data_IF_343996255599
#
_entry.id   IF_343996255599
#
_cell.length_a   1.000
_cell.length_b   1.000
_cell.length_c   1.000
_cell.angle_alpha   90.00
_cell.angle_beta   90.00
_cell.angle_gamma   90.00
#
_symmetry.space_group_name_H-M   'P 1'
#
loop_
_entity.id
_entity.type
_entity.pdbx_description
1 polymer ?
#
# COMPACT_ATOMS: atom_id res chain seq x y z
N UNK A 1 6.29 -10.56 -20.19
CA UNK A 1 7.43 -9.73 -19.25
C UNK A 1 7.08 -8.15 -19.28
N UNK A 2 7.90 -8.19 -18.50
CA UNK A 2 6.84 -6.42 -17.53
C UNK A 2 7.81 -5.32 -18.98
N UNK A 3 6.57 -4.18 -19.11
CA UNK A 3 6.89 -3.33 -19.66
C UNK A 3 6.41 -2.48 -19.09
N UNK A 4 7.30 -1.48 -19.42
CA UNK A 4 7.25 0.20 -18.35
C UNK A 4 8.07 1.27 -19.83
N UNK A 5 7.65 2.78 -18.90
CA UNK A 5 7.69 3.70 -19.92
C UNK A 5 8.49 4.89 -19.18
N UNK A 6 9.39 5.74 -19.68
CA UNK A 6 9.68 6.67 -18.87
C UNK A 6 8.87 7.73 -19.32
N UNK A 7 8.13 8.84 -18.49
CA UNK A 7 7.46 9.85 -18.56
C UNK A 7 7.62 11.55 -18.05
N UNK A 8 6.55 12.33 -19.17
CA UNK A 8 7.03 13.77 -18.33
C UNK A 8 6.09 13.98 -17.14
N UNK A 9 7.10 14.10 -16.30
CA UNK A 9 6.58 13.79 -14.77
C UNK A 9 5.96 15.48 -14.91
N UNK A 10 4.52 15.43 -14.35
CA UNK A 10 4.10 16.72 -13.11
C UNK A 10 4.18 16.77 -11.87
N UNK A 11 5.23 18.01 -11.14
CA UNK A 11 5.87 17.79 -10.22
C UNK A 11 6.40 19.38 -9.99
N UNK A 12 6.13 18.96 -8.47
CA UNK A 12 6.20 20.60 -7.87
C UNK A 12 7.54 21.14 -7.80
N UNK A 13 7.49 22.55 -7.86
CA UNK A 13 9.20 23.46 -7.72
C UNK A 13 9.55 22.71 -6.42
N UNK A 14 10.92 22.78 -5.91
CA UNK A 14 11.61 22.34 -4.59
C UNK A 14 11.56 23.15 -3.38
N UNK A 15 10.79 24.23 -3.64
CA UNK A 15 10.29 24.79 -2.54
C UNK A 15 9.27 24.78 -2.37
N UNK A 16 8.51 23.87 -2.82
CA UNK A 16 7.12 23.66 -2.80
C UNK A 16 6.39 22.69 -2.50
N UNK A 17 7.82 21.23 -2.40
CA UNK A 17 7.34 20.30 -2.58
C UNK A 17 6.52 19.99 -1.50
N UNK A 18 7.04 20.64 0.08
CA UNK A 18 6.84 20.32 1.53
C UNK A 18 5.01 20.78 1.89
N UNK A 19 4.90 21.60 0.76
CA UNK A 19 3.34 22.16 1.22
C UNK A 19 2.80 21.11 -0.51
N UNK A 20 2.95 20.66 -0.97
CA UNK A 20 2.20 20.15 -1.82
C UNK A 20 2.18 18.85 -1.71
N UNK A 21 3.46 17.92 -1.37
CA UNK A 21 3.38 16.52 -0.86
C UNK A 21 2.50 16.12 0.56
N UNK A 22 1.23 14.70 -0.26
CA UNK A 22 0.62 14.62 1.14
C UNK A 22 0.31 12.96 1.20
N UNK A 23 -0.31 12.30 1.91
CA UNK A 23 -0.56 11.09 2.67
C UNK A 23 -1.51 10.66 1.31
N UNK A 24 -1.61 9.16 1.22
CA UNK A 24 -2.37 8.92 -0.23
C UNK A 24 -4.15 8.75 0.47
N UNK A 25 -4.86 9.00 -0.34
CA UNK A 25 -6.37 9.36 0.22
C UNK A 25 -6.79 8.31 0.86
N UNK A 26 -6.07 6.82 1.08
CA UNK A 26 -6.96 5.71 1.47
C UNK A 26 -6.01 5.92 3.00
N UNK A 27 -4.63 6.89 3.65
CA UNK A 27 -4.76 6.60 4.70
C UNK A 27 -5.82 7.26 5.49
N UNK A 28 -6.72 8.15 5.16
CA UNK A 28 -7.10 9.72 6.26
C UNK A 28 -8.39 9.74 5.77
N UNK A 29 -9.30 10.05 6.49
CA UNK A 29 -10.75 10.32 6.08
C UNK A 29 -10.87 12.09 5.99
N UNK A 30 -11.61 12.66 5.55
CA UNK A 30 -12.12 13.83 5.63
C UNK A 30 -11.70 14.89 6.27
N UNK A 31 -12.04 14.11 7.70
CA UNK A 31 -11.95 15.11 9.04
C UNK A 31 -10.08 15.55 9.25
N UNK A 32 -9.17 14.45 8.79
CA UNK A 32 -8.47 14.28 9.38
C UNK A 32 -7.52 15.20 7.37
N UNK A 33 -8.19 15.24 6.44
CA UNK A 33 -7.55 15.55 5.58
C UNK A 33 -7.75 17.12 5.63
N UNK A 34 -8.59 17.38 6.20
CA UNK A 34 -9.16 18.97 6.10
C UNK A 34 -8.40 19.48 7.41
N UNK A 35 -7.84 19.04 8.10
CA UNK A 35 -7.27 19.56 9.78
C UNK A 35 -5.61 19.71 9.56
N UNK A 36 -5.41 18.39 8.18
CA UNK A 36 -3.76 18.82 7.63
C UNK A 36 -3.54 19.32 6.67
N UNK A 37 -4.72 20.18 5.69
CA UNK A 37 -4.31 20.91 4.70
C UNK A 37 -5.19 22.29 5.30
N UNK A 38 -5.00 22.53 6.72
CA UNK A 38 -5.69 23.97 6.83
C UNK A 38 -4.66 24.90 6.83
N UNK A 39 -4.59 25.75 6.24
CA UNK A 39 -3.82 27.43 5.56
C UNK A 39 -3.03 26.91 5.23
N UNK A 40 -3.16 25.29 4.33
CA UNK A 40 -2.06 25.33 3.43
C UNK A 40 -3.12 25.04 1.56
N UNK A 41 -3.42 26.35 1.13
CA UNK A 41 -3.81 26.36 -0.32
C UNK A 41 -2.91 24.81 -0.87
N UNK A 42 -2.33 24.77 -1.12
CA UNK A 42 -1.29 24.04 -2.23
C UNK A 42 -1.25 22.47 -1.68
N UNK A 43 -1.99 21.81 -0.93
CA UNK A 43 -2.19 20.81 -0.23
C UNK A 43 -2.86 19.85 -1.48
N UNK A 44 -1.89 19.10 -1.90
CA UNK A 44 -2.77 17.56 -3.12
C UNK A 44 -4.14 17.31 -2.19
N UNK A 45 -4.46 17.58 -0.83
CA UNK A 45 -5.49 16.97 -0.37
C UNK A 45 -6.85 18.02 -1.09
N UNK A 46 -5.98 19.16 -1.72
CA UNK A 46 -7.45 19.73 -2.45
C UNK A 46 -7.95 19.04 -3.99
N UNK A 47 -6.87 18.11 -4.64
CA UNK A 47 -7.22 17.27 -5.35
C UNK A 47 -7.72 15.80 -5.19
N UNK A 48 -6.81 15.12 -4.14
CA UNK A 48 -6.98 13.73 -4.19
C UNK A 48 -8.15 13.14 -2.94
N UNK A 49 -8.54 14.53 -1.73
CA UNK A 49 -9.57 14.58 -1.08
C UNK A 49 -10.43 15.98 -1.15
N UNK A 50 -11.31 16.32 -2.50
CA UNK A 50 -11.42 17.11 -2.74
C UNK A 50 -12.98 18.10 -2.09
N UNK A 51 -13.46 17.13 -0.71
CA UNK A 51 -14.49 17.23 -0.29
C UNK A 51 -14.19 18.01 0.52
N UNK A 52 -12.93 18.15 1.20
CA UNK A 52 -12.23 19.15 2.39
C UNK A 52 -12.94 20.30 1.92
N UNK A 53 -12.76 20.95 0.41
CA UNK A 53 -13.44 22.11 0.14
C UNK A 53 -14.39 22.44 -0.06
N UNK A 54 -15.39 21.97 0.65
CA UNK A 54 -16.93 21.77 0.99
C UNK A 54 -16.85 21.96 2.54
N UNK A 55 -18.28 22.09 2.50
CA UNK A 55 -19.08 22.27 3.90
C UNK A 55 -18.83 20.97 4.49
N UNK A 56 -18.38 20.36 5.94
CA UNK A 56 -18.21 19.57 6.92
C UNK A 56 -19.63 18.50 6.57
N UNK A 57 -19.54 17.18 5.69
CA UNK A 57 -20.92 16.65 5.62
C UNK A 57 -21.30 16.25 4.45
N UNK A 58 -20.48 17.22 3.30
CA UNK A 58 -20.73 16.65 1.58
C UNK A 58 -20.43 15.45 2.05
N UNK A 59 -21.04 14.69 0.33
CA UNK A 59 -20.94 13.48 0.39
C UNK A 59 -19.55 13.28 -0.36
N UNK A 60 -18.56 12.75 -0.23
CA UNK A 60 -17.26 12.34 -1.19
C UNK A 60 -17.66 11.99 -2.44
N UNK A 61 -18.58 11.30 -2.96
CA UNK A 61 -18.84 11.11 -4.08
C UNK A 61 -19.74 11.74 -5.12
N UNK A 62 -20.38 13.31 -4.57
CA UNK A 62 -20.74 13.88 -5.07
C UNK A 62 -20.29 14.33 -6.00
N UNK A 63 -21.18 14.51 -7.68
CA UNK A 63 -20.38 15.09 -8.57
C UNK A 63 -19.78 16.65 -8.93
N UNK A 64 -20.06 17.02 -8.07
CA UNK A 64 -19.21 18.46 -7.63
C UNK A 64 -17.82 18.62 -7.14
N UNK A 65 -17.96 17.13 -6.24
CA UNK A 65 -16.51 16.78 -5.46
C UNK A 65 -15.72 16.25 -6.68
N UNK A 66 -15.81 15.50 -7.35
CA UNK A 66 -14.69 15.09 -8.60
C UNK A 66 -14.79 16.47 -9.52
N UNK A 67 -15.11 17.44 -10.09
CA UNK A 67 -15.47 18.00 -10.90
C UNK A 67 -14.24 19.30 -10.08
N UNK A 68 -14.17 19.64 -8.59
CA UNK A 68 -13.63 20.18 -8.25
C UNK A 68 -12.04 19.72 -8.21
N UNK A 69 -12.00 18.28 -7.84
CA UNK A 69 -10.67 17.84 -8.22
C UNK A 69 -9.63 18.09 -9.52
N UNK A 70 -11.11 18.36 -10.51
CA UNK A 70 -9.76 18.93 -11.52
C UNK A 70 -10.15 20.37 -11.90
N UNK A 71 -10.53 20.98 -11.10
CA UNK A 71 -10.39 22.65 -11.12
C UNK A 71 -9.50 22.87 -9.91
N UNK A 72 -8.98 22.59 -9.42
CA UNK A 72 -7.75 22.37 -8.32
C UNK A 72 -6.83 22.03 -9.02
N UNK A 73 -6.42 20.59 -10.19
CA UNK A 73 -5.58 19.82 -10.55
C UNK A 73 -5.09 21.02 -11.69
N UNK A 74 -6.18 22.04 -12.23
CA UNK A 74 -5.63 22.71 -12.98
C UNK A 74 -5.31 24.26 -12.60
N UNK A 75 -5.75 24.52 -11.69
CA UNK A 75 -5.17 25.88 -10.94
C UNK A 75 -3.59 25.74 -10.28
N UNK A 76 -3.56 24.56 -9.89
CA UNK A 76 -2.10 23.89 -9.20
C UNK A 76 -0.87 24.37 -10.24
N UNK A 77 -1.26 23.93 -11.82
CA UNK A 77 -0.75 23.92 -12.89
C UNK A 77 -0.81 25.72 -13.14
N UNK A 78 -1.61 26.59 -13.16
CA UNK A 78 -1.60 27.56 -13.93
C UNK A 78 -0.71 28.46 -12.40
N UNK A 79 -0.95 28.12 -11.35
CA UNK A 79 -0.80 29.23 -10.44
C UNK A 79 1.21 28.43 -10.24
N UNK A 80 1.71 27.31 -10.81
CA UNK A 80 2.97 27.16 -11.47
C UNK A 80 3.25 26.00 -9.81
N UNK A 81 2.47 25.60 -9.30
CA UNK A 81 2.86 24.44 -8.06
C UNK A 81 3.16 23.23 -8.60
N UNK A 82 2.34 22.69 -9.88
CA UNK A 82 2.45 21.61 -10.83
C UNK A 82 3.60 21.74 -11.78
N UNK A 83 4.49 21.67 -12.04
CA UNK A 83 4.94 21.76 -13.50
C UNK A 83 5.76 20.79 -14.02
N UNK A 84 5.33 20.61 -15.49
CA UNK A 84 5.57 19.03 -16.23
C UNK A 84 7.13 19.47 -16.86
N UNK A 85 7.71 18.05 -16.52
CA UNK A 85 9.36 18.38 -16.83
C UNK A 85 9.38 18.33 -18.45
N UNK A 86 10.07 18.73 -19.59
CA UNK A 86 10.21 19.01 -21.03
C UNK A 86 10.22 18.05 -21.55
N UNK A 87 11.44 16.46 -20.80
CA UNK A 87 11.49 15.24 -21.58
C UNK A 87 11.22 14.09 -20.58
N UNK A 88 11.03 13.01 -20.85
CA UNK A 88 10.43 11.61 -20.43
C UNK A 88 11.80 11.71 -19.51
N UNK A 89 11.30 10.81 -18.19
CA UNK A 89 12.56 10.92 -17.37
C UNK A 89 11.87 9.25 -16.95
N UNK A 90 12.98 8.45 -16.18
CA UNK A 90 12.23 7.90 -14.88
C UNK A 90 12.77 8.59 -13.68
N UNK A 91 12.36 8.27 -12.61
CA UNK A 91 12.90 8.93 -11.29
C UNK A 91 13.36 8.06 -9.84
N UNK A 92 14.23 8.21 -9.37
CA UNK A 92 14.07 7.50 -7.63
C UNK A 92 13.30 8.40 -7.10
N UNK A 93 13.16 7.37 -6.10
CA UNK A 93 12.29 7.98 -5.00
C UNK A 93 12.05 6.78 -3.96
N UNK A 94 13.15 7.81 -2.74
CA UNK A 94 13.40 7.16 -1.70
C UNK A 94 12.76 7.48 -0.52
N UNK A 95 11.89 5.95 0.42
CA UNK A 95 11.80 6.62 1.71
C UNK A 95 12.61 5.94 2.76
N UNK A 96 12.88 6.73 3.66
CA UNK A 96 13.64 6.54 5.01
C UNK A 96 13.04 6.15 5.86
N UNK A 97 13.14 5.15 6.88
CA UNK A 97 11.92 4.96 8.90
C UNK A 97 13.39 4.37 9.26
N UNK A 98 13.32 4.51 10.47
CA UNK A 98 13.97 3.96 11.26
C UNK A 98 15.51 3.35 11.04
N UNK A 99 16.27 4.38 10.32
CA UNK A 99 17.55 4.58 10.07
C UNK A 99 17.65 3.12 8.45
N UNK A 100 16.89 2.96 7.97
CA UNK A 100 16.60 2.11 6.70
C UNK A 100 16.50 2.48 5.35
N UNK A 101 17.04 2.55 4.52
CA UNK A 101 15.98 3.61 3.20
C UNK A 101 15.95 2.47 2.27
N UNK A 102 14.51 2.60 1.45
CA UNK A 102 14.34 2.05 0.20
C UNK A 102 14.21 2.56 -1.12
N UNK A 103 14.39 2.31 -2.30
CA UNK A 103 14.81 3.29 -3.43
C UNK A 103 14.16 2.62 -4.28
N UNK A 104 13.00 3.16 -4.80
CA UNK A 104 11.75 2.88 -5.66
C UNK A 104 12.55 3.71 -7.18
N UNK A 105 12.07 2.88 -8.23
CA UNK A 105 11.91 3.75 -9.64
C UNK A 105 10.39 3.72 -9.53
N UNK A 106 10.40 5.11 -10.18
CA UNK A 106 9.27 5.79 -10.65
C UNK A 106 9.08 5.16 -12.06
N UNK A 107 7.87 4.60 -12.46
CA UNK A 107 7.70 4.11 -13.65
C UNK A 107 6.60 4.76 -14.35
N UNK A 108 5.76 4.44 -16.16
CA UNK A 108 4.60 4.44 -15.93
C UNK A 108 5.12 2.82 -16.92
N UNK A 109 3.53 1.67 -15.84
CA UNK A 109 3.75 0.53 -15.96
C UNK A 109 2.24 0.33 -17.25
N UNK A 110 2.73 -0.91 -17.85
CA UNK A 110 1.80 -0.94 -19.05
C UNK A 110 0.36 -1.50 -18.64
N UNK A 111 -0.67 -0.69 -19.46
CA UNK A 111 -1.57 -1.21 -19.02
C UNK A 111 -2.29 -2.69 -19.46
N UNK A 112 -2.09 -2.88 -20.23
CA UNK A 112 -2.05 -4.78 -20.78
C UNK A 112 -1.55 -5.40 -19.92
N UNK A 113 -0.63 -5.35 -19.35
CA UNK A 113 0.64 -6.26 -17.94
C UNK A 113 -0.17 -6.26 -17.22
N UNK A 114 -1.22 -5.05 -16.49
CA UNK A 114 -2.41 -5.35 -15.63
C UNK A 114 -3.26 -6.16 -16.12
N UNK A 115 -3.73 -6.70 -17.26
CA UNK A 115 -4.81 -7.19 -17.70
C UNK A 115 -4.58 -8.63 -18.20
N UNK A 116 -3.34 -8.50 -18.22
CA UNK A 116 -3.12 -10.15 -18.92
C UNK A 116 -2.03 -10.89 -17.81
N UNK A 117 -2.21 -10.36 -16.34
CA UNK A 117 -1.52 -10.99 -15.29
C UNK A 117 -0.03 -10.83 -15.27
N UNK A 118 0.88 -9.84 -16.04
CA UNK A 118 2.40 -9.57 -15.48
C UNK A 118 2.56 -9.43 -14.22
N UNK A 119 1.63 -8.04 -14.55
CA UNK A 119 1.37 -7.20 -13.02
C UNK A 119 0.44 -7.65 -12.69
N UNK A 120 1.06 -8.89 -11.15
CA UNK A 120 0.55 -9.93 -10.55
C UNK A 120 -0.61 -9.21 -9.12
N UNK A 121 -0.90 -9.91 -8.95
CA UNK A 121 -2.16 -9.55 -8.06
C UNK A 121 -2.15 -10.32 -6.47
N UNK A 122 -2.65 -9.92 -5.51
CA UNK A 122 -2.90 -10.78 -4.33
C UNK A 122 -3.82 -10.62 -3.59
N UNK A 123 -4.45 -9.76 -3.87
CA UNK A 123 -5.97 -9.20 -3.26
C UNK A 123 -7.01 -8.72 -4.09
N UNK A 124 -8.16 -8.84 -3.67
CA UNK A 124 -9.25 -8.57 -4.20
C UNK A 124 -9.91 -6.91 -3.88
N UNK A 125 -10.19 -6.23 -5.35
CA UNK A 125 -10.51 -5.12 -5.20
C UNK A 125 -11.96 -5.17 -4.91
N UNK A 126 -12.44 -3.96 -4.58
CA UNK A 126 -14.27 -3.14 -4.37
C UNK A 126 -14.32 -2.70 -5.46
N UNK A 127 -15.27 -3.17 -6.23
CA UNK A 127 -16.17 -2.45 -7.31
C UNK A 127 -16.73 -0.63 -6.88
N UNK A 128 -17.13 -0.62 -5.89
CA UNK A 128 -17.60 0.71 -5.27
C UNK A 128 -15.71 1.67 -4.84
N UNK A 129 -14.88 1.01 -4.93
CA UNK A 129 -13.64 1.45 -4.46
C UNK A 129 -13.05 2.07 -5.36
N UNK A 130 -13.37 1.37 -6.68
CA UNK A 130 -12.74 0.87 -8.13
C UNK A 130 -13.41 2.23 -9.23
N UNK A 131 -14.62 2.22 -8.48
CA UNK A 131 -15.64 3.24 -9.69
C UNK A 131 -15.38 4.79 -9.58
N UNK A 132 -15.19 4.98 -8.07
CA UNK A 132 -14.64 6.10 -7.14
C UNK A 132 -13.33 6.29 -7.79
N UNK A 133 -12.77 5.88 -7.57
CA UNK A 133 -10.85 5.94 -8.64
C UNK A 133 -11.07 6.42 -9.26
N UNK A 134 -11.60 5.34 -10.40
CA UNK A 134 -12.04 5.76 -11.98
C UNK A 134 -12.19 7.02 -11.99
N UNK A 135 -13.25 7.19 -11.40
CA UNK A 135 -13.98 9.06 -11.96
C UNK A 135 -12.65 10.11 -11.60
N UNK A 136 -11.89 10.13 -10.26
CA UNK A 136 -10.88 10.12 -10.23
C UNK A 136 -9.99 10.39 -11.23
N UNK A 137 -9.43 9.54 -11.90
CA UNK A 137 -8.39 9.31 -13.10
C UNK A 137 -9.16 9.73 -14.37
N UNK A 138 -10.18 9.87 -14.27
CA UNK A 138 -10.93 10.16 -15.83
C UNK A 138 -11.18 11.86 -15.53
N UNK A 139 -11.58 12.41 -14.76
CA UNK A 139 -11.77 14.06 -14.37
C UNK A 139 -10.46 14.72 -14.19
N UNK A 140 -9.33 14.43 -13.92
CA UNK A 140 -8.36 14.99 -13.65
C UNK A 140 -7.51 14.72 -15.38
N UNK A 141 -7.95 13.57 -15.93
CA UNK A 141 -7.13 13.15 -17.50
C UNK A 141 -5.53 12.72 -16.91
N UNK A 142 -5.35 12.13 -15.28
CA UNK A 142 -3.72 11.73 -15.09
C UNK A 142 -4.13 10.64 -13.68
N UNK A 143 -3.14 9.80 -13.55
CA UNK A 143 -2.77 9.25 -12.06
C UNK A 143 -2.10 10.34 -11.27
N UNK A 144 -2.69 10.74 -10.16
CA UNK A 144 -2.30 11.82 -9.22
C UNK A 144 -1.84 10.95 -8.15
N UNK A 145 -1.78 9.69 -8.10
CA UNK A 145 -1.32 9.07 -7.03
C UNK A 145 -0.40 7.44 -7.49
N UNK A 146 0.44 7.63 -7.15
CA UNK A 146 0.81 6.83 -7.43
C UNK A 146 1.13 5.01 -6.94
N UNK A 147 0.79 4.13 -7.34
CA UNK A 147 0.89 2.26 -6.83
C UNK A 147 2.24 2.05 -6.13
N UNK A 148 2.28 1.00 -5.30
CA UNK A 148 3.48 0.53 -4.81
C UNK A 148 4.22 -0.71 -5.38
N UNK A 149 4.70 -0.71 -6.23
CA UNK A 149 5.05 -2.30 -6.90
C UNK A 149 6.23 -2.82 -6.55
N UNK A 150 6.55 -3.75 -6.56
CA UNK A 150 7.52 -4.78 -6.04
C UNK A 150 7.97 -5.57 -7.48
N UNK A 151 9.69 -5.80 -7.48
CA UNK A 151 10.37 -6.02 -8.55
C UNK A 151 11.21 -7.62 -7.67
N UNK A 152 11.70 -8.31 -8.53
CA UNK A 152 12.89 -9.42 -8.38
C UNK A 152 14.34 -8.71 -8.34
N UNK A 153 14.90 -8.60 -6.81
CA UNK A 153 16.42 -8.24 -7.21
C UNK A 153 17.14 -7.67 -8.36
N UNK A 154 17.58 -7.08 -8.98
CA UNK A 154 18.35 -6.88 -9.97
C UNK A 154 19.77 -5.77 -9.68
N UNK A 155 20.69 -6.26 -9.78
CA UNK A 155 22.49 -5.47 -9.62
C UNK A 155 22.36 -4.54 -10.94
N UNK A 156 21.65 -4.45 -11.99
CA UNK A 156 21.73 -3.63 -12.75
C UNK A 156 21.18 -1.85 -12.62
N UNK A 157 20.15 -2.18 -11.51
CA UNK A 157 18.98 -1.78 -11.83
C UNK A 157 19.91 -0.70 -9.90
N UNK A 158 20.07 -1.89 -9.03
CA UNK A 158 20.73 -1.01 -7.96
C UNK A 158 22.11 -0.04 -8.45
N UNK A 159 22.97 -0.44 -9.46
CA UNK A 159 24.16 0.07 -9.79
C UNK A 159 23.44 1.24 -10.44
N UNK A 160 22.66 1.65 -11.12
CA UNK A 160 22.23 2.84 -11.39
C UNK A 160 21.28 3.67 -10.50
N UNK A 161 20.26 2.89 -9.86
CA UNK A 161 20.14 3.94 -8.71
C UNK A 161 21.24 4.42 -7.87
N UNK A 162 22.04 3.62 -7.40
CA UNK A 162 23.68 3.89 -6.56
C UNK A 162 24.13 5.09 -7.19
N UNK A 163 24.13 5.33 -8.57
CA UNK A 163 24.59 6.22 -9.20
C UNK A 163 24.65 7.76 -9.11
N UNK A 164 22.33 7.40 -8.97
CA UNK A 164 21.92 8.73 -8.81
C UNK A 164 21.88 9.38 -7.44
N UNK A 165 21.89 8.29 -6.35
CA UNK A 165 21.76 8.46 -5.38
C UNK A 165 22.72 9.02 -4.39
N UNK A 166 24.36 9.24 -5.17
CA UNK A 166 25.20 10.03 -4.43
C UNK A 166 25.22 11.19 -4.77
N UNK A 167 24.40 11.94 -5.58
CA UNK A 167 24.15 13.02 -6.05
C UNK A 167 23.23 14.09 -5.57
N UNK A 168 22.99 14.73 -6.04
CA UNK A 168 22.67 16.17 -4.88
C UNK A 168 20.95 15.77 -5.46
N UNK A 169 19.80 15.36 -4.35
CA UNK A 169 18.46 14.93 -4.50
C UNK A 169 18.02 16.48 -5.19
N UNK A 170 16.60 15.92 -5.84
CA UNK A 170 16.33 17.16 -6.31
C UNK A 170 15.09 17.65 -5.05
N UNK A 171 14.48 16.61 -4.38
CA UNK A 171 13.60 16.91 -3.23
C UNK A 171 14.29 15.69 -2.23
N UNK A 172 14.31 16.33 -0.85
CA UNK A 172 14.95 15.44 0.17
C UNK A 172 14.01 16.16 1.84
N UNK A 173 13.16 15.44 2.18
CA UNK A 173 12.77 16.23 3.35
C UNK A 173 12.17 15.09 4.34
N UNK A 174 11.93 15.38 5.67
CA UNK A 174 11.14 14.55 6.67
C UNK A 174 9.60 15.18 6.03
N UNK A 175 8.78 13.78 6.34
CA UNK A 175 7.22 14.53 6.46
C UNK A 175 7.13 14.83 7.60
N UNK A 176 5.98 15.98 7.69
CA UNK A 176 5.44 16.57 9.15
C UNK A 176 4.62 15.25 9.61
N UNK A 177 4.14 15.52 10.52
CA UNK A 177 2.92 14.57 11.44
C UNK A 177 3.84 12.87 11.59
N UNK A 178 4.86 11.73 10.68
CA UNK A 178 5.12 10.43 10.66
C UNK A 178 6.06 10.32 10.59
N UNK A 179 7.21 11.48 10.23
CA UNK A 179 8.70 11.46 10.48
C UNK A 179 9.10 10.50 9.61
N UNK A 180 8.79 9.91 8.29
CA UNK A 180 9.74 9.24 7.32
C UNK A 180 10.47 10.51 6.82
N UNK A 181 11.32 10.03 6.37
CA UNK A 181 12.35 10.71 5.57
C UNK A 181 11.74 10.37 3.67
N UNK A 182 11.94 11.85 2.95
CA UNK A 182 11.04 11.01 1.70
C UNK A 182 12.47 11.83 0.98
N UNK A 183 13.07 11.35 -0.29
CA UNK A 183 13.96 12.14 -1.30
C UNK A 183 14.11 11.70 -2.96
N UNK A 184 14.38 12.34 -3.42
CA UNK A 184 13.66 12.40 -4.96
C UNK A 184 15.01 12.79 -5.62
N UNK A 185 15.04 12.31 -6.98
CA UNK A 185 15.97 12.06 -8.76
C UNK A 185 15.37 12.15 -9.56
N UNK A 186 16.01 12.82 -10.34
CA UNK A 186 15.55 12.50 -12.19
C UNK A 186 17.07 12.09 -12.28
N UNK A 187 16.14 10.47 -13.34
CA UNK A 187 16.82 9.87 -14.58
C UNK A 187 16.96 10.31 -15.28
N UNK A 188 18.03 10.73 -15.88
CA UNK A 188 17.77 12.35 -17.31
C UNK A 188 18.68 11.54 -18.65
N UNK A 189 19.27 10.73 -18.15
CA UNK A 189 20.66 10.14 -19.15
C UNK A 189 19.82 9.25 -20.39
N UNK A 190 19.83 9.36 -21.02
CA UNK A 190 19.73 8.32 -22.33
C UNK A 190 20.02 6.85 -22.18
N UNK A 191 21.09 6.88 -21.65
CA UNK A 191 21.63 5.28 -21.91
C UNK A 191 21.22 4.73 -20.29
N UNK A 192 21.02 5.06 -19.58
CA UNK A 192 20.20 4.64 -18.19
C UNK A 192 19.22 4.21 -18.55
N UNK A 193 18.29 5.14 -19.06
CA UNK A 193 16.51 5.09 -19.61
C UNK A 193 16.47 3.83 -20.13
N UNK A 194 17.27 3.71 -21.06
CA UNK A 194 17.39 2.69 -22.07
C UNK A 194 17.47 1.23 -21.46
N UNK A 195 19.00 1.34 -20.39
CA UNK A 195 19.02 0.03 -19.75
C UNK A 195 17.92 -0.16 -18.84
N UNK A 196 17.04 1.06 -17.72
CA UNK A 196 16.34 0.37 -16.70
C UNK A 196 14.90 -0.21 -17.57
N UNK A 197 14.65 0.30 -19.03
CA UNK A 197 13.58 -0.45 -19.56
C UNK A 197 13.98 -1.74 -20.43
N UNK A 198 15.24 -1.68 -20.56
CA UNK A 198 15.59 -3.50 -21.23
C UNK A 198 15.66 -4.81 -19.84
N UNK A 199 15.89 -3.86 -18.68
CA UNK A 199 15.99 -4.97 -17.43
C UNK A 199 15.02 -5.13 -16.87
N UNK A 200 13.82 -4.37 -16.94
CA UNK A 200 12.28 -4.40 -16.71
C UNK A 200 11.46 -5.61 -17.75
N UNK A 201 12.01 -5.41 -18.66
CA UNK A 201 11.27 -6.03 -19.88
C UNK A 201 11.94 -7.27 -19.99
N UNK A 202 12.80 -7.51 -18.90
CA UNK A 202 13.48 -9.18 -18.86
C UNK A 202 13.09 -10.12 -17.76
N UNK A 203 11.83 -9.26 -17.24
CA UNK A 203 11.62 -9.47 -15.75
C UNK A 203 9.58 -10.32 -16.12
N UNK A 204 9.41 -11.41 -15.63
CA UNK A 204 8.48 -12.26 -16.01
C UNK A 204 7.24 -11.69 -15.29
N UNK A 205 7.12 -10.63 -14.23
CA UNK A 205 6.41 -10.40 -13.28
C UNK A 205 6.37 -8.85 -13.20
N UNK A 206 5.46 -8.05 -12.12
CA UNK A 206 5.90 -7.15 -11.07
C UNK A 206 4.79 -7.39 -10.51
N UNK A 207 5.08 -6.88 -9.19
CA UNK A 207 4.18 -7.83 -7.98
C UNK A 207 3.59 -6.22 -7.29
N UNK A 208 2.01 -6.16 -6.78
CA UNK A 208 1.60 -4.84 -6.77
C UNK A 208 1.16 -5.02 -4.99
N UNK A 209 2.28 -4.72 -4.14
CA UNK A 209 2.43 -4.29 -3.22
C UNK A 209 1.30 -3.64 -1.87
N UNK A 210 1.19 -2.16 -2.71
CA UNK A 210 -0.03 -1.77 -2.29
C UNK A 210 -0.74 -1.00 -3.47
N UNK A 211 -2.15 -0.52 -3.14
CA UNK A 211 -2.82 0.50 -4.32
C UNK A 211 -3.34 -0.69 -5.61
N UNK A 212 -3.96 -1.68 -5.10
CA UNK A 212 -4.71 -2.63 -5.93
C UNK A 212 -5.73 -1.71 -6.40
N UNK A 213 -6.30 -0.82 -5.72
CA UNK A 213 -7.75 0.11 -6.44
C UNK A 213 -7.34 0.85 -7.26
N UNK A 214 -6.09 1.59 -7.10
CA UNK A 214 -5.78 2.35 -7.56
C UNK A 214 -4.95 1.95 -9.26
N UNK A 215 -4.56 1.01 -8.85
CA UNK A 215 -3.99 -0.03 -10.36
C UNK A 215 -5.14 -0.53 -10.90
N UNK A 216 -5.90 -0.97 -9.93
CA UNK A 216 -7.05 -1.39 -11.25
C UNK A 216 -8.29 -0.33 -11.93
N UNK A 217 -8.40 0.77 -10.85
CA UNK A 217 -8.86 2.02 -11.87
C UNK A 217 -8.27 2.16 -12.95
N UNK A 218 -6.84 2.91 -12.89
CA UNK A 218 -5.96 3.15 -13.79
C UNK A 218 -5.90 2.37 -15.08
N UNK A 219 -5.49 1.52 -15.24
CA UNK A 219 -5.68 -0.38 -15.96
C UNK A 219 -7.20 -0.17 -16.80
N UNK A 220 -8.70 0.18 -15.65
CA UNK A 220 -9.39 0.26 -16.42
C UNK A 220 -9.89 1.14 -17.38
N UNK A 221 -9.68 2.84 -16.96
CA UNK A 221 -9.49 3.95 -17.37
C UNK A 221 -8.49 4.05 -19.16
N UNK A 222 -7.31 3.61 -18.59
CA UNK A 222 -6.10 3.79 -19.64
C UNK A 222 -6.88 2.21 -20.84
N UNK A 223 -7.73 1.40 -20.69
CA UNK A 223 -8.38 0.51 -21.87
C UNK A 223 -9.69 1.08 -22.18
N UNK A 224 -10.19 2.23 -21.39
CA UNK A 224 -11.32 2.47 -21.79
C UNK A 224 -10.90 3.86 -22.77
N UNK A 225 -10.09 4.60 -22.67
CA UNK A 225 -9.29 5.26 -23.18
C UNK A 225 -8.91 4.54 -25.08
N UNK A 226 -8.28 3.64 -24.83
CA UNK A 226 -7.39 3.01 -26.04
C UNK A 226 -8.69 2.46 -26.62
N UNK A 227 -9.92 1.61 -26.37
CA UNK A 227 -11.24 1.91 -27.11
C UNK A 227 -11.99 2.72 -27.81
N UNK A 228 -11.58 4.12 -27.17
CA UNK A 228 -12.48 5.43 -27.69
C UNK A 228 -11.40 5.87 -28.56
N UNK A 229 -9.99 5.84 -28.65
CA UNK A 229 -9.07 6.64 -29.68
C UNK A 229 -9.18 5.45 -30.79
N UNK A 230 -9.52 5.82 -31.96
CA UNK A 230 -9.70 5.67 -33.05
C UNK A 230 -8.22 5.72 -33.77
N UNK A 231 -7.52 6.19 -33.33
CA UNK A 231 -5.91 6.25 -34.11
C UNK A 231 -5.18 5.56 -32.90
N UNK A 232 -5.46 4.89 -32.05
CA UNK A 232 -4.83 3.72 -31.16
C UNK A 232 -3.61 3.23 -31.71
N UNK A 233 -2.45 3.59 -30.87
CA UNK A 233 -1.45 3.00 -31.53
C UNK A 233 -0.44 1.94 -30.50
N UNK A 234 -1.24 2.20 -29.18
CA UNK A 234 0.11 1.28 -28.40
C UNK A 234 0.68 2.00 -27.60
N UNK A 235 1.29 3.19 -27.78
CA UNK A 235 2.08 4.07 -26.94
C UNK A 235 1.70 5.95 -26.42
N UNK A 236 0.42 5.70 -26.30
CA UNK A 236 0.07 6.82 -26.14
C UNK A 236 -0.15 6.73 -23.91
N UNK A 237 -0.21 8.17 -23.35
CA UNK A 237 0.34 7.65 -22.07
C UNK A 237 -0.85 7.41 -21.34
N UNK A 238 -2.10 7.21 -22.03
CA UNK A 238 -3.31 5.97 -21.02
C UNK A 238 -2.85 5.00 -21.01
N UNK A 239 -2.13 4.35 -22.16
CA UNK A 239 -1.49 2.88 -21.90
C UNK A 239 -0.59 2.53 -21.24
N UNK A 240 -0.47 3.34 -20.13
CA UNK A 240 0.48 3.47 -18.89
C UNK A 240 0.04 4.31 -17.87
N UNK A 241 0.35 3.43 -16.71
CA UNK A 241 0.15 4.32 -15.14
C UNK A 241 0.98 4.42 -14.48
N UNK A 242 1.03 5.19 -13.44
CA UNK A 242 2.03 5.52 -12.82
C UNK A 242 2.38 4.77 -11.46
N UNK A 243 3.39 3.74 -11.31
CA UNK A 243 4.05 3.09 -10.30
C UNK A 243 5.63 3.44 -9.52
N UNK A 244 5.73 3.01 -8.29
CA UNK A 244 6.97 3.07 -7.51
C UNK A 244 7.00 1.89 -7.52
N UNK A 245 8.20 1.56 -8.11
CA UNK A 245 8.92 -0.15 -8.38
C UNK A 245 9.79 -0.58 -7.42
N UNK A 246 10.09 -1.09 -6.09
CA UNK A 246 11.22 -1.39 -5.61
C UNK A 246 11.72 -2.86 -5.28
N UNK A 247 12.99 -2.71 -5.03
CA UNK A 247 13.42 -4.42 -5.21
C UNK A 247 13.17 -4.78 -3.94
N UNK A 248 12.60 -6.23 -3.80
CA UNK A 248 11.85 -7.25 -2.42
C UNK A 248 12.61 -7.26 -1.58
N UNK A 249 14.13 -7.43 -1.95
CA UNK A 249 14.91 -7.17 -0.64
C UNK A 249 14.97 -5.98 0.38
N UNK A 250 14.14 -5.05 -0.71
CA UNK A 250 14.55 -3.60 0.80
C UNK A 250 13.22 -3.24 1.02
N UNK A 251 12.31 -4.05 0.85
CA UNK A 251 10.59 -3.90 1.61
C UNK A 251 10.33 -4.99 2.59
N UNK A 252 9.83 -4.24 3.66
CA UNK A 252 9.42 -4.86 4.96
C UNK A 252 8.07 -5.28 4.92
N UNK A 253 7.47 -6.24 4.80
CA UNK A 253 6.08 -6.44 5.42
C UNK A 253 5.95 -6.69 6.49
N UNK A 254 4.53 -5.51 7.33
CA UNK A 254 4.27 -5.23 8.73
C UNK A 254 3.42 -6.19 9.07
N UNK A 255 2.85 -6.73 10.35
CA UNK A 255 2.41 -7.46 10.79
C UNK A 255 0.75 -6.70 10.72
N UNK A 256 -0.35 -8.00 10.73
CA UNK A 256 -1.70 -6.99 10.63
C UNK A 256 -2.40 -7.72 11.92
N UNK A 257 -2.63 -7.18 13.55
CA UNK A 257 -3.16 -7.91 14.40
C UNK A 257 -4.43 -7.79 14.43
N UNK A 258 -5.03 -8.75 15.20
CA UNK A 258 -6.35 -8.70 15.35
C UNK A 258 -6.45 -8.76 16.61
N UNK A 259 -7.83 -8.44 16.58
CA UNK A 259 -8.40 -8.09 18.24
C UNK A 259 -9.86 -8.19 18.07
N UNK A 260 -10.60 -9.03 18.89
CA UNK A 260 -11.77 -9.50 19.29
C UNK A 260 -12.69 -8.51 20.48
N UNK A 261 -13.68 -8.39 20.38
CA UNK A 261 -14.63 -7.95 21.46
C UNK A 261 -15.08 -9.02 22.41
N UNK A 262 -14.77 -10.25 22.37
CA UNK A 262 -15.36 -11.47 23.49
C UNK A 262 -14.75 -12.89 23.37
N UNK A 263 -15.04 -13.82 23.64
CA UNK A 263 -14.50 -14.91 23.47
C UNK A 263 -15.65 -16.11 22.79
N UNK A 264 -16.50 -15.59 22.74
CA UNK A 264 -17.92 -16.04 22.15
C UNK A 264 -18.21 -16.93 23.13
N UNK A 265 -18.59 -16.23 24.61
CA UNK A 265 -19.42 -16.88 25.83
C UNK A 265 -18.32 -18.02 26.53
N UNK A 266 -17.14 -18.35 25.85
CA UNK A 266 -16.18 -18.64 27.08
C UNK A 266 -15.74 -17.59 28.26
N UNK A 267 -15.01 -18.59 29.29
CA UNK A 267 -14.33 -17.78 29.99
C UNK A 267 -12.64 -17.96 29.43
N UNK A 268 -11.74 -17.02 30.23
CA UNK A 268 -10.39 -17.27 29.64
C UNK A 268 -9.68 -18.88 29.90
N UNK A 269 -10.10 -19.13 30.96
CA UNK A 269 -9.59 -20.46 30.95
C UNK A 269 -10.27 -21.61 29.92
N UNK A 270 -11.69 -21.63 29.51
CA UNK A 270 -12.14 -22.69 28.64
C UNK A 270 -11.94 -22.01 27.13
N UNK A 271 -11.52 -20.73 26.87
CA UNK A 271 -10.40 -19.95 25.47
C UNK A 271 -9.35 -20.86 25.20
N UNK A 272 -8.74 -20.43 26.17
CA UNK A 272 -7.11 -21.09 26.70
C UNK A 272 -6.88 -22.57 26.32
N UNK A 273 -8.25 -23.24 26.66
CA UNK A 273 -8.31 -24.66 26.75
C UNK A 273 -8.42 -25.21 25.34
N UNK A 274 -9.59 -24.41 24.50
CA UNK A 274 -9.79 -24.67 23.29
C UNK A 274 -8.55 -24.62 22.31
N UNK A 275 -8.17 -23.19 22.71
CA UNK A 275 -6.81 -23.23 21.44
C UNK A 275 -5.49 -24.16 22.19
N UNK A 276 -5.47 -24.48 22.97
CA UNK A 276 -4.41 -25.61 23.32
C UNK A 276 -5.07 -26.76 22.57
N UNK A 277 -6.23 -26.63 22.25
CA UNK A 277 -6.45 -28.52 20.83
C UNK A 277 -5.07 -28.20 20.11
N UNK A 278 -5.28 -27.10 19.10
CA UNK A 278 -4.26 -26.51 18.25
C UNK A 278 -3.47 -26.28 18.14
N UNK A 279 -2.89 -25.46 19.35
CA UNK A 279 -1.52 -25.23 19.71
C UNK A 279 -0.85 -25.30 20.77
N UNK A 280 0.31 -25.42 20.76
CA UNK A 280 1.33 -25.23 22.59
C UNK A 280 0.78 -24.13 22.85
N UNK A 281 0.55 -23.94 24.23
CA UNK A 281 0.43 -22.43 25.00
C UNK A 281 1.47 -22.12 25.90
N UNK A 282 1.68 -21.21 25.75
CA UNK A 282 3.06 -21.22 27.56
C UNK A 282 2.47 -19.29 27.65
N UNK A 283 2.13 -19.25 28.99
CA UNK A 283 2.33 -17.79 29.59
C UNK A 283 3.58 -17.03 29.90
N UNK A 284 4.14 -16.11 28.94
CA UNK A 284 5.09 -15.39 28.95
C UNK A 284 4.64 -14.04 30.78
N UNK A 285 4.13 -14.13 30.65
CA UNK A 285 3.38 -12.91 31.87
C UNK A 285 2.85 -11.71 31.54
N UNK A 286 3.20 -10.68 32.41
CA UNK A 286 2.85 -8.86 31.71
C UNK A 286 3.86 -8.19 30.52
N UNK A 287 4.72 -8.75 30.56
CA UNK A 287 5.76 -7.84 29.25
C UNK A 287 5.21 -8.25 28.00
N UNK A 288 5.41 -7.67 27.18
CA UNK A 288 4.94 -7.52 26.06
C UNK A 288 6.08 -8.63 25.06
N UNK A 289 5.12 -9.46 24.31
CA UNK A 289 5.79 -10.88 23.89
C UNK A 289 5.35 -10.63 22.08
N UNK A 290 6.47 -10.87 21.63
CA UNK A 290 6.61 -10.74 20.40
C UNK A 290 6.80 -12.05 19.24
N UNK A 291 5.98 -12.33 18.29
CA UNK A 291 6.06 -13.63 18.15
C UNK A 291 7.58 -13.89 17.54
N UNK A 292 8.28 -14.64 17.54
CA UNK A 292 9.45 -15.25 17.32
C UNK A 292 9.67 -16.03 15.98
N UNK A 293 8.91 -16.51 15.04
CA UNK A 293 9.23 -16.84 13.61
C UNK A 293 7.54 -17.68 13.66
N UNK A 294 7.64 -17.91 12.03
CA UNK A 294 6.64 -18.78 11.25
C UNK A 294 5.80 -19.22 12.18
N UNK A 295 4.44 -19.50 12.22
CA UNK A 295 3.84 -20.40 12.82
C UNK A 295 3.86 -19.88 14.23
N UNK A 296 4.71 -19.12 14.82
CA UNK A 296 4.14 -18.29 16.52
C UNK A 296 3.11 -17.12 16.59
N UNK A 297 2.58 -17.12 17.57
CA UNK A 297 1.45 -16.10 17.64
C UNK A 297 1.89 -15.37 18.65
N UNK A 298 1.56 -14.26 19.10
CA UNK A 298 1.51 -13.86 20.46
C UNK A 298 -0.43 -13.37 20.58
N UNK A 299 -0.99 -14.31 21.93
CA UNK A 299 -1.64 -13.32 22.69
C UNK A 299 -2.07 -13.04 23.59
N UNK A 300 -2.89 -11.70 23.82
CA UNK A 300 -2.67 -10.88 25.07
C UNK A 300 -4.54 -10.89 25.23
N UNK A 301 -4.68 -11.76 26.41
CA UNK A 301 -5.72 -11.52 27.75
C UNK A 301 -5.51 -11.65 28.83
N UNK A 302 -6.70 -11.03 29.33
CA UNK A 302 -6.62 -10.69 31.00
C UNK A 302 -5.19 -10.32 31.59
N UNK A 303 -4.44 -9.50 31.10
CA UNK A 303 -3.26 -9.01 31.75
C UNK A 303 -2.60 -9.55 31.14
N UNK A 304 -2.51 -10.42 30.82
CA UNK A 304 -0.95 -11.58 30.08
C UNK A 304 -1.04 -11.57 28.95
N UNK A 305 0.26 -12.24 28.57
CA UNK A 305 0.68 -12.76 27.31
C UNK A 305 1.49 -14.23 26.99
N UNK A 306 0.76 -14.10 26.45
CA UNK A 306 0.81 -15.93 25.51
C UNK A 306 1.27 -16.25 24.56
N UNK A 307 2.75 -17.06 24.39
CA UNK A 307 3.07 -17.51 23.29
C UNK A 307 2.19 -18.40 22.50
N UNK A 308 1.41 -18.66 21.68
CA UNK A 308 0.63 -19.87 20.89
C UNK A 308 1.77 -20.47 19.86
N UNK A 309 2.02 -21.28 19.74
CA UNK A 309 2.69 -22.06 18.39
C UNK A 309 1.76 -23.40 17.98
N UNK A 310 1.54 -23.27 16.75
CA UNK A 310 0.78 -23.81 16.09
C UNK A 310 1.69 -25.54 15.87
N UNK A 311 0.77 -26.58 16.24
CA UNK A 311 1.17 -27.84 16.59
C UNK A 311 1.37 -28.31 14.55
N UNK A 312 2.46 -29.37 14.25
CA UNK A 312 2.25 -29.77 13.36
C UNK A 312 1.44 -30.47 12.76
N UNK A 313 1.04 -30.22 11.47
CA UNK A 313 -0.16 -31.03 10.67
C UNK A 313 -1.51 -30.31 11.32
N UNK A 314 -1.58 -28.92 11.98
CA UNK A 314 -2.86 -27.82 11.67
C UNK A 314 -2.63 -26.67 10.75
N UNK A 315 -1.71 -26.71 9.83
CA UNK A 315 -1.15 -25.98 8.66
C UNK A 315 -0.70 -26.92 7.55
N UNK A 316 -0.32 -26.31 6.76
CA UNK A 316 0.13 -26.81 5.26
C UNK A 316 1.03 -26.35 4.59
N UNK A 317 2.30 -26.83 4.76
CA UNK A 317 3.15 -26.18 3.89
C UNK A 317 3.53 -25.79 2.48
N UNK A 318 3.01 -26.68 2.10
CA UNK A 318 2.49 -27.21 0.32
C UNK A 318 1.57 -26.19 -0.04
N UNK A 319 0.58 -25.07 0.51
CA UNK A 319 -0.57 -24.34 0.53
C UNK A 319 0.00 -22.79 0.48
N UNK A 320 -0.35 -22.51 -0.25
CA UNK A 320 0.95 -21.27 0.03
C UNK A 320 -0.48 -20.17 0.62
N UNK A 321 -1.74 -20.29 0.57
CA UNK A 321 -2.05 -19.99 1.42
C UNK A 321 -2.82 -20.34 2.75
N UNK A 322 -2.50 -21.57 2.91
CA UNK A 322 -2.49 -22.53 4.31
C UNK A 322 -1.67 -22.66 5.03
N UNK A 323 -0.26 -22.31 4.74
CA UNK A 323 0.81 -21.90 5.48
C UNK A 323 1.05 -20.24 5.96
N UNK A 324 0.04 -20.23 5.65
CA UNK A 324 -0.02 -18.21 6.35
C UNK A 324 -0.69 -18.33 7.76
N UNK A 325 0.10 -17.11 8.94
CA UNK A 325 -0.44 -17.30 9.87
C UNK A 325 -1.79 -16.03 10.28
N UNK A 326 -2.04 -15.61 8.96
CA UNK A 326 -3.52 -15.21 9.19
C UNK A 326 -4.61 -16.16 8.50
N UNK A 327 -4.27 -17.16 7.94
CA UNK A 327 -5.01 -18.45 7.60
C UNK A 327 -5.18 -18.98 8.90
N UNK A 328 -3.83 -19.44 8.79
CA UNK A 328 -4.12 -20.48 10.75
C UNK A 328 -4.84 -19.82 12.00
N UNK A 329 -4.35 -18.44 11.75
CA UNK A 329 -5.41 -17.68 13.43
C UNK A 329 -7.09 -17.87 12.45
N UNK A 330 -7.00 -17.46 11.27
CA UNK A 330 -8.09 -17.47 11.03
C UNK A 330 -9.63 -18.34 11.00
N UNK A 331 -8.69 -19.25 10.87
CA UNK A 331 -9.38 -21.27 10.88
C UNK A 331 -9.12 -21.23 12.19
N UNK A 332 -8.23 -21.37 12.64
CA UNK A 332 -8.21 -22.35 14.11
C UNK A 332 -8.78 -21.40 15.59
N UNK A 333 -8.52 -20.46 15.39
CA UNK A 333 -8.80 -19.31 16.79
C UNK A 333 -10.27 -18.42 16.31
N UNK A 334 -10.01 -17.44 15.26
CA UNK A 334 -11.53 -16.90 14.56
C UNK A 334 -12.65 -17.92 14.72
N UNK A 335 -12.41 -18.67 13.95
CA UNK A 335 -13.80 -19.62 13.63
C UNK A 335 -13.92 -20.42 14.18
N UNK A 336 -13.40 -21.35 14.79
CA UNK A 336 -13.25 -22.49 15.26
C UNK A 336 -13.51 -22.02 16.86
N UNK A 337 -12.83 -21.29 16.99
CA UNK A 337 -13.22 -21.33 18.78
C UNK A 337 -14.40 -20.35 19.18
N UNK A 338 -13.87 -18.93 18.33
CA UNK A 338 -14.97 -17.50 18.19
C UNK A 338 -15.92 -17.49 17.50
N UNK A 339 -16.07 -18.22 16.65
CA UNK A 339 -17.37 -18.50 15.92
C UNK A 339 -17.69 -17.18 14.68
N UNK A 340 -16.26 -17.02 14.14
CA UNK A 340 -16.00 -15.68 13.86
C UNK A 340 -15.63 -15.83 12.32
N UNK A 341 -17.08 -16.14 11.17
CA UNK A 341 -16.12 -16.90 9.80
C UNK A 341 -16.21 -15.74 8.83
N UNK A 342 -17.09 -15.09 9.11
CA UNK A 342 -16.56 -13.66 7.56
C UNK A 342 -15.61 -12.46 8.67
N UNK A 343 -14.80 -11.98 8.11
CA UNK A 343 -13.84 -11.46 8.87
C UNK A 343 -14.47 -9.93 8.34
N UNK A 344 -14.85 -9.82 6.82
CA UNK A 344 -15.53 -8.62 6.64
C UNK A 344 -17.27 -8.31 7.11
N UNK A 345 -17.43 -8.57 7.64
CA UNK A 345 -18.80 -8.41 8.08
C UNK A 345 -19.10 -8.65 9.42
N UNK A 346 -18.22 -9.16 10.16
CA UNK A 346 -18.27 -9.44 11.35
C UNK A 346 -17.95 -8.73 12.59
N UNK A 347 -18.85 -7.81 13.01
CA UNK A 347 -18.95 -6.44 14.16
C UNK A 347 -17.59 -6.93 15.84
N UNK A 348 -17.27 -7.83 15.76
CA UNK A 348 -16.68 -8.21 17.24
C UNK A 348 -15.29 -8.65 16.75
N UNK A 349 -14.47 -8.40 15.13
CA UNK A 349 -13.29 -7.91 15.14
C UNK A 349 -13.02 -6.67 14.59
N UNK A 350 -11.54 -6.52 15.14
CA UNK A 350 -11.18 -5.20 14.53
C UNK A 350 -9.64 -5.70 14.20
N UNK A 351 -8.70 -4.45 13.13
CA UNK A 351 -7.62 -5.06 12.91
C UNK A 351 -6.35 -4.22 13.32
N UNK A 352 -5.32 -4.42 13.66
CA UNK A 352 -4.02 -3.22 14.40
C UNK A 352 -3.23 -3.35 13.64
N UNK A 353 -2.89 -2.52 12.27
CA UNK A 353 -1.81 -2.68 11.73
C UNK A 353 -0.41 -2.23 12.68
N UNK A 354 0.31 -3.16 12.55
CA UNK A 354 1.78 -3.57 13.44
C UNK A 354 2.76 -2.03 13.60
N UNK A 355 2.48 -1.25 12.91
CA UNK A 355 3.19 -0.06 13.02
C UNK A 355 2.72 1.30 14.39
N UNK A 356 1.64 0.76 14.65
CA UNK A 356 1.41 1.06 15.94
C UNK A 356 1.74 0.05 16.92
N UNK A 357 2.42 -1.07 17.02
CA UNK A 357 3.31 -1.77 18.00
C UNK A 357 1.98 -2.51 18.75
N UNK A 358 2.62 -3.66 19.79
CA UNK A 358 1.92 -4.21 20.18
C UNK A 358 1.21 -3.56 22.03
N UNK A 359 2.15 -2.55 22.07
CA UNK A 359 1.53 -1.68 22.99
C UNK A 359 -0.23 -1.52 22.64
N UNK A 360 -0.16 -0.88 21.45
CA UNK A 360 -1.90 -1.26 21.25
C UNK A 360 -2.71 -1.76 21.58
N UNK A 361 -2.35 -2.90 20.91
CA UNK A 361 -2.83 -4.12 21.56
C UNK A 361 -3.43 -4.09 23.02
N UNK A 362 -2.20 -4.08 23.66
CA UNK A 362 -2.67 -4.47 25.00
C UNK A 362 -3.62 -3.28 25.59
N UNK A 363 -3.23 -2.14 24.98
CA UNK A 363 -4.08 -0.68 25.83
C UNK A 363 -5.95 -1.48 24.94
N UNK A 364 -5.96 -1.64 24.08
CA UNK A 364 -7.45 -1.72 23.62
C UNK A 364 -7.94 -3.49 24.04
N UNK A 365 -7.15 -4.29 24.79
CA UNK A 365 -7.39 -4.79 25.74
C UNK A 365 -7.84 -4.48 26.91
N UNK A 366 -7.03 -3.82 27.55
CA UNK A 366 -7.00 -3.10 28.77
C UNK A 366 -8.03 -2.12 29.27
N UNK A 367 -8.49 -1.50 28.56
CA UNK A 367 -9.78 -0.39 27.98
C UNK A 367 -11.06 -0.65 28.35
N UNK A 368 -11.25 -2.26 27.74
CA UNK A 368 -12.26 -3.05 27.93
C UNK A 368 -12.73 -2.89 26.73
N UNK A 369 -12.24 -2.29 25.46
CA UNK A 369 -13.07 -2.15 24.17
C UNK A 369 -13.11 -3.56 23.29
N UNK A 370 -12.06 -4.20 23.74
CA UNK A 370 -11.48 -5.64 23.06
C UNK A 370 -10.92 -6.62 24.78
N UNK A 371 -11.58 -7.53 23.93
CA UNK A 371 -11.62 -8.91 25.11
C UNK A 371 -9.90 -9.88 25.10
N UNK A 372 -9.61 -9.59 23.81
CA UNK A 372 -8.58 -10.43 23.51
C UNK A 372 -7.47 -9.66 21.90
N UNK A 373 -6.63 -9.79 22.26
CA UNK A 373 -5.61 -9.60 21.07
C UNK A 373 -4.81 -10.90 20.33
N UNK A 374 -4.36 -10.83 19.14
CA UNK A 374 -3.83 -11.74 18.62
C UNK A 374 -2.72 -10.96 17.41
N UNK A 375 -1.18 -11.07 17.89
CA UNK A 375 -0.07 -10.57 16.74
C UNK A 375 0.07 -11.51 16.54
N UNK A 376 0.55 -11.40 15.11
CA UNK A 376 0.94 -12.38 14.12
C UNK A 376 2.49 -12.52 13.64
N UNK A 377 2.78 -12.99 12.82
CA UNK A 377 3.88 -12.81 12.33
C UNK A 377 3.61 -12.82 10.82
N UNK A 378 4.77 -11.55 10.42
CA UNK A 378 4.45 -10.82 9.21
C UNK A 378 4.79 -11.75 8.20
N UNK A 379 3.89 -11.91 7.21
CA UNK A 379 3.84 -12.17 5.72
C UNK A 379 5.66 -12.04 5.20
N UNK A 380 6.28 -12.53 4.54
CA UNK A 380 7.76 -12.36 3.80
C UNK A 380 7.04 -11.91 2.19
N UNK A 381 8.48 -10.96 2.08
CA UNK A 381 8.19 -10.69 0.51
C UNK A 381 8.31 -12.17 -0.27
N UNK A 382 9.05 -13.21 -0.32
CA UNK A 382 9.02 -14.16 -0.80
C UNK A 382 7.00 -15.24 -1.00
N UNK A 383 6.70 -15.12 0.01
CA UNK A 383 5.55 -15.67 0.52
C UNK A 383 4.64 -15.13 -0.46
N UNK A 384 4.43 -13.51 -0.47
CA UNK A 384 3.58 -12.77 -0.98
C UNK A 384 3.77 -12.80 -2.72
N UNK A 385 5.25 -12.96 -3.56
CA UNK A 385 5.06 -13.57 -4.47
C UNK A 385 4.80 -15.01 -5.29
N UNK A 386 5.33 -15.53 -4.18
CA UNK A 386 4.72 -16.64 -4.51
C UNK A 386 3.24 -17.04 -4.47
N UNK A 387 2.57 -16.62 -3.49
CA UNK A 387 1.34 -16.67 -3.94
C UNK A 387 0.53 -15.68 -4.82
N UNK A 388 1.23 -14.78 -5.35
CA UNK A 388 0.54 -13.94 -6.51
C UNK A 388 0.96 -14.72 -7.58
N UNK A 389 1.94 -15.05 -7.76
CA UNK A 389 2.51 -16.33 -9.10
C UNK A 389 1.70 -17.54 -9.13
N UNK A 390 0.56 -17.90 -8.08
CA UNK A 390 -0.32 -19.21 -8.20
C UNK A 390 -1.51 -18.38 -8.78
N UNK A 391 -1.39 -17.77 -8.81
CA UNK A 391 -2.94 -16.54 -9.43
C UNK A 391 -3.73 -16.51 -7.95
N UNK A 392 -3.49 -16.87 -6.82
CA UNK A 392 -4.56 -16.95 -5.09
C UNK A 392 -4.17 -15.60 -5.07
N UNK A 393 -5.49 -15.26 -4.34
CA UNK A 393 -5.99 -14.27 -3.12
C UNK A 393 -5.65 -14.58 -2.06
N UNK A 394 -4.57 -13.42 -1.13
CA UNK A 394 -4.52 -13.39 0.25
C UNK A 394 -6.20 -13.48 0.92
N UNK A 395 -5.95 -13.49 2.23
CA UNK A 395 -7.05 -13.24 2.89
C UNK A 395 -6.47 -12.31 3.02
N UNK A 396 -7.73 -11.34 3.93
CA UNK A 396 -7.71 -9.43 4.10
C UNK A 396 -7.15 -9.09 5.07
N UNK A 397 -6.57 -7.92 4.84
CA UNK A 397 -5.63 -7.78 6.00
C UNK A 397 -4.76 -8.47 6.29
N UNK A 398 -3.79 -8.83 5.21
CA UNK A 398 -2.49 -9.97 5.27
C UNK A 398 -1.19 -9.12 5.48
N UNK A 399 -1.10 -7.77 4.70
CA UNK A 399 -0.06 -7.35 4.26
C UNK A 399 -0.03 -5.59 4.60
N UNK A 400 0.71 -5.44 5.46
CA UNK A 400 1.19 -4.14 5.61
C UNK A 400 2.66 -3.28 5.14
N UNK A 401 2.35 -2.73 4.26
CA UNK A 401 3.56 -1.59 3.64
C UNK A 401 3.88 -0.36 4.51
N UNK A 402 5.03 -0.21 4.51
CA UNK A 402 5.23 1.52 5.17
C UNK A 402 6.76 1.48 4.85
N UNK A 403 7.31 2.60 4.44
CA UNK A 403 6.42 4.21 4.46
C UNK A 403 5.38 3.95 3.21
N UNK A 404 3.83 4.75 3.21
CA UNK A 404 3.65 4.97 2.42
C UNK A 404 3.78 5.91 1.53
N UNK A 405 3.65 5.64 0.12
CA UNK A 405 3.89 6.73 -1.00
C UNK A 405 3.56 7.86 -0.51
N UNK A 406 4.37 8.81 -0.86
CA UNK A 406 3.54 10.23 -0.77
C UNK A 406 3.24 10.45 -2.18
N UNK A 407 1.83 11.02 -2.25
CA UNK A 407 1.08 11.62 -3.42
C UNK A 407 1.60 12.98 -3.67
N UNK A 408 1.73 13.64 -5.15
CA UNK A 408 2.08 14.78 -5.12
C UNK A 408 3.73 14.88 -5.50
N UNK A 409 4.57 14.03 -5.31
CA UNK A 409 6.30 13.90 -5.97
C UNK A 409 6.46 14.25 -7.31
N UNK A 410 5.08 13.40 -8.01
CA UNK A 410 5.01 13.30 -9.65
C UNK A 410 3.82 12.62 -9.91
N UNK A 411 3.53 12.94 -11.06
CA UNK A 411 2.03 12.72 -11.48
C UNK A 411 2.51 12.61 -13.01
N UNK A 412 1.59 11.64 -13.35
CA UNK A 412 0.96 11.13 -15.11
C UNK A 412 0.18 11.52 -15.51
N UNK A 413 0.09 11.96 -16.56
CA UNK A 413 -0.69 12.81 -17.18
C UNK A 413 -1.26 12.09 -18.40
N UNK A 414 -2.57 11.61 -18.72
CA UNK A 414 -2.90 10.58 -20.07
C UNK A 414 -2.98 10.82 -21.29
N UNK A 415 -2.71 12.09 -21.67
CA UNK A 415 -2.56 12.90 -22.95
C UNK A 415 -0.86 13.65 -23.20
#
# INVERSE_FOLDING_TARGET
>A
MAIIKPFKGIRPPQDLVEQVASRPYDVLNSAEAREEAKGNEKSLYHIIKPEIDFPVGTDEHDECVYQKAAENFQMFQDKGWLVQDDKENYYVYAQTMNGKTQYGLVVGAYVPDYMNGVIKKHELTRRDKEEDRMKHVRVNNANIEPVFFAYPDNATLDAIIAHYTVEKPVYDFIAPGDGFGHTFWIIDKQEDIDAITKEFAKMPALYIADGHHRSAAAALVGAEKAKQNVNHTGNEEYNYFMAVCFPANQLTIIDYNRVVKDLNGLTPEQFLTAVSKNFTVEEKGTEIYKPAGLHNFSLYLDGKWYSLTAKPGTYNDNDPIGVLDVTISSNLILDEVLGIKDLRSDKRIDFVGGIRGLGELKKRVDSGEMKVALALYPVSMKQLMDIADTGNIMPPKTTWFEPKLRSGLVIHKLD
#
